data_IF_675480912632
#
_entry.id   IF_675480912632
#
_cell.length_a   1.000
_cell.length_b   1.000
_cell.length_c   1.000
_cell.angle_alpha   90.00
_cell.angle_beta   90.00
_cell.angle_gamma   90.00
#
_symmetry.space_group_name_H-M   'P 1'
#
loop_
_entity.id
_entity.type
_entity.pdbx_description
1 polymer ?
#
# COMPACT_ATOMS: atom_id res chain seq x y z
N UNK A 1 -1.42 -30.69 -13.07
CA UNK A 1 -3.10 -31.41 -13.17
C UNK A 1 -3.33 -31.02 -10.96
N UNK A 2 -2.71 -30.26 -10.82
CA UNK A 2 -3.22 -30.12 -9.10
C UNK A 2 -3.77 -28.34 -8.92
N UNK A 3 -2.98 -27.81 -10.35
CA UNK A 3 -3.74 -26.83 -10.48
C UNK A 3 -5.16 -26.43 -10.32
N UNK A 4 -5.85 -26.93 -10.93
CA UNK A 4 -7.25 -27.43 -11.45
C UNK A 4 -8.15 -28.15 -10.54
N UNK A 5 -7.82 -28.09 -9.21
CA UNK A 5 -8.49 -28.82 -7.70
C UNK A 5 -8.53 -27.45 -6.54
N UNK A 6 -9.67 -27.37 -6.19
CA UNK A 6 -10.08 -25.70 -5.19
C UNK A 6 -8.72 -25.89 -4.29
N UNK A 7 -8.26 -27.08 -3.79
CA UNK A 7 -7.05 -27.05 -2.74
C UNK A 7 -6.18 -26.09 -3.34
N UNK A 8 -5.21 -26.82 -4.79
CA UNK A 8 -3.96 -26.04 -5.40
C UNK A 8 -4.42 -25.00 -5.09
N UNK A 9 -5.70 -24.18 -5.87
CA UNK A 9 -5.93 -22.63 -6.35
C UNK A 9 -5.81 -22.28 -5.40
N UNK A 10 -6.28 -22.63 -3.69
CA UNK A 10 -6.09 -21.64 -2.80
C UNK A 10 -4.62 -21.39 -2.17
N UNK A 11 -4.02 -22.75 -2.77
CA UNK A 11 -2.38 -22.63 -2.10
C UNK A 11 -1.86 -21.91 -2.79
N UNK A 12 -1.86 -21.82 -4.58
CA UNK A 12 -1.29 -20.89 -5.30
C UNK A 12 -1.67 -19.50 -4.88
N UNK A 13 -2.82 -19.05 -4.40
CA UNK A 13 -2.98 -17.61 -4.48
C UNK A 13 -2.46 -16.91 -2.79
N UNK A 14 -2.04 -17.70 -2.21
CA UNK A 14 -1.58 -17.27 -1.02
C UNK A 14 0.17 -17.06 -0.65
N UNK A 15 0.79 -17.49 -2.04
CA UNK A 15 1.74 -17.08 -2.71
C UNK A 15 1.64 -15.42 -2.91
N UNK A 16 2.74 -14.99 -2.25
CA UNK A 16 3.40 -13.59 -2.60
C UNK A 16 4.68 -13.12 -3.69
N UNK A 17 4.23 -12.55 -4.66
CA UNK A 17 5.59 -12.23 -5.88
C UNK A 17 7.08 -12.00 -4.85
N UNK A 18 7.66 -12.62 -4.73
CA UNK A 18 9.00 -12.47 -3.37
C UNK A 18 10.25 -12.68 -4.51
N UNK A 19 11.09 -11.50 -4.19
CA UNK A 19 12.44 -11.26 -5.03
C UNK A 19 13.45 -11.60 -4.02
N UNK A 20 14.05 -12.30 -3.99
CA UNK A 20 15.13 -12.46 -2.82
C UNK A 20 16.76 -12.86 -3.31
N UNK A 21 17.34 -13.30 -2.37
CA UNK A 21 18.25 -14.39 -2.34
C UNK A 21 17.92 -15.40 -2.53
N UNK A 22 18.37 -16.50 -3.44
CA UNK A 22 18.10 -18.16 -3.39
C UNK A 22 19.69 -18.54 -2.77
N UNK A 23 19.28 -19.64 -1.87
CA UNK A 23 20.62 -20.29 -1.41
C UNK A 23 21.19 -20.76 -2.49
N UNK A 24 21.32 -20.90 -3.86
CA UNK A 24 22.54 -21.29 -4.87
C UNK A 24 23.73 -19.77 -5.22
N UNK A 25 23.59 -18.47 -4.57
CA UNK A 25 24.25 -17.35 -4.32
C UNK A 25 23.35 -16.11 -5.27
N UNK A 26 22.22 -16.41 -6.41
CA UNK A 26 21.89 -16.26 -7.14
C UNK A 26 20.40 -14.86 -6.42
N UNK A 27 20.45 -13.95 -7.51
CA UNK A 27 19.07 -12.75 -6.88
C UNK A 27 17.98 -13.16 -7.74
N UNK A 28 16.84 -13.60 -7.36
CA UNK A 28 15.85 -14.33 -8.42
C UNK A 28 14.34 -13.38 -7.94
N UNK A 29 13.54 -13.75 -8.82
CA UNK A 29 12.41 -14.22 -8.48
C UNK A 29 12.21 -15.69 -7.27
N UNK A 30 11.08 -15.96 -6.61
CA UNK A 30 10.79 -17.39 -6.02
C UNK A 30 9.60 -17.33 -7.04
N UNK A 31 9.88 -18.89 -7.45
CA UNK A 31 8.80 -19.71 -8.19
C UNK A 31 8.42 -20.45 -7.32
N UNK A 32 8.63 -20.79 -6.44
CA UNK A 32 7.60 -21.70 -5.64
C UNK A 32 7.59 -21.28 -3.98
N UNK A 33 6.57 -21.39 -3.24
CA UNK A 33 6.85 -21.42 -1.73
C UNK A 33 8.02 -21.75 -0.94
N UNK A 34 8.73 -22.77 -1.52
CA UNK A 34 9.62 -23.20 -0.79
C UNK A 34 11.00 -22.17 -1.09
N UNK A 35 11.22 -21.91 -2.01
CA UNK A 35 12.21 -20.99 -2.31
C UNK A 35 11.90 -19.46 -2.11
N UNK A 36 10.49 -19.00 -1.41
CA UNK A 36 10.06 -17.73 -1.38
C UNK A 36 10.75 -17.69 0.41
N UNK A 37 10.29 -19.02 0.81
CA UNK A 37 11.04 -19.16 2.46
C UNK A 37 12.43 -19.58 2.74
N UNK A 38 13.26 -19.81 1.96
CA UNK A 38 14.72 -20.02 1.75
C UNK A 38 15.20 -18.91 1.47
N UNK A 39 14.75 -18.19 1.36
CA UNK A 39 15.45 -16.42 1.24
C UNK A 39 15.10 -15.66 2.37
N UNK A 40 14.75 -16.51 3.13
CA UNK A 40 15.10 -15.52 4.69
C UNK A 40 14.68 -14.46 4.87
N UNK A 41 15.66 -13.60 5.44
CA UNK A 41 15.48 -12.31 5.79
C UNK A 41 15.65 -11.38 4.31
N UNK A 42 16.20 -11.71 3.31
CA UNK A 42 16.32 -10.81 2.10
C UNK A 42 15.24 -11.14 1.04
N UNK A 43 13.47 -11.81 1.94
CA UNK A 43 12.74 -11.79 0.87
C UNK A 43 11.85 -10.54 0.60
N UNK A 44 11.99 -10.01 -0.47
CA UNK A 44 11.30 -9.03 -0.83
C UNK A 44 10.32 -9.16 -1.63
N UNK A 45 8.94 -8.80 -0.83
CA UNK A 45 7.48 -9.16 -1.54
C UNK A 45 6.92 -7.89 -2.06
N UNK A 46 7.33 -8.25 -3.68
CA UNK A 46 7.37 -7.42 -4.86
C UNK A 46 5.90 -7.00 -4.65
N UNK A 47 4.84 -7.36 -4.90
CA UNK A 47 3.79 -7.46 -5.48
C UNK A 47 3.34 -6.35 -4.13
N UNK A 48 3.61 -6.57 -2.75
CA UNK A 48 2.82 -6.14 -1.47
C UNK A 48 3.95 -4.46 -1.57
N UNK A 49 4.92 -4.82 -2.06
CA UNK A 49 5.80 -3.16 -1.98
C UNK A 49 5.09 -2.56 -3.46
N UNK A 50 4.95 -3.11 -4.15
CA UNK A 50 4.40 -2.45 -5.41
C UNK A 50 2.76 -1.95 -5.18
N UNK A 51 2.17 -2.58 -4.80
CA UNK A 51 0.73 -2.45 -4.39
C UNK A 51 1.07 -0.81 -3.18
N UNK A 52 1.71 -0.89 -2.26
CA UNK A 52 1.78 -0.24 -1.13
C UNK A 52 2.39 1.44 -1.71
N UNK A 53 3.13 1.44 -3.02
CA UNK A 53 3.83 2.27 -3.16
C UNK A 53 2.66 2.91 -4.36
N UNK A 54 1.97 2.00 -5.22
CA UNK A 54 1.05 2.34 -6.32
C UNK A 54 0.04 3.83 -5.23
N UNK A 55 -0.42 2.77 -4.19
CA UNK A 55 -1.75 3.36 -3.62
C UNK A 55 -0.98 4.50 -3.00
N UNK A 56 -0.01 4.71 -2.04
CA UNK A 56 0.68 5.89 -2.11
C UNK A 56 0.56 6.96 -2.40
N UNK A 57 1.09 6.60 -3.93
CA UNK A 57 1.18 7.51 -5.02
C UNK A 57 0.10 7.98 -5.73
N UNK A 58 -1.17 7.39 -6.08
CA UNK A 58 -2.60 7.57 -6.23
C UNK A 58 -2.97 8.61 -4.98
N UNK A 59 -2.91 8.28 -3.74
CA UNK A 59 -3.14 9.08 -2.87
C UNK A 59 -3.02 10.70 -2.68
N UNK A 60 -1.51 10.48 -3.14
CA UNK A 60 -0.64 12.02 -3.32
C UNK A 60 -1.09 12.77 -4.85
N UNK A 61 -1.88 12.56 -5.42
CA UNK A 61 -1.29 12.50 -6.51
C UNK A 61 -3.97 12.81 -6.36
N UNK A 62 -3.77 12.22 -5.99
CA UNK A 62 -5.81 12.95 -5.44
C UNK A 62 -5.44 14.17 -4.77
N UNK A 63 -4.87 14.26 -3.52
CA UNK A 63 -4.85 15.04 -2.87
C UNK A 63 -4.15 16.15 -3.27
N UNK A 64 -3.26 15.97 -4.25
CA UNK A 64 -2.88 17.55 -4.57
C UNK A 64 -3.40 17.62 -6.00
N UNK A 65 -4.01 17.46 -6.68
CA UNK A 65 -5.42 17.49 -7.47
C UNK A 65 -6.15 18.39 -6.35
N UNK A 66 -6.97 17.96 -6.19
CA UNK A 66 -7.87 18.57 -4.97
C UNK A 66 -7.19 19.78 -4.47
N UNK A 67 -5.89 20.09 -3.92
CA UNK A 67 -5.33 21.28 -3.38
C UNK A 67 -4.91 22.03 -4.76
N UNK A 68 -4.45 21.76 -5.68
CA UNK A 68 -4.48 22.71 -6.32
C UNK A 68 -5.64 23.60 -7.32
N UNK A 69 -7.00 22.64 -7.21
CA UNK A 69 -8.03 22.89 -7.72
C UNK A 69 -8.83 24.09 -6.42
N UNK A 70 -8.62 23.99 -5.39
CA UNK A 70 -9.01 24.67 -4.26
C UNK A 70 -9.77 25.84 -4.21
N UNK A 71 -10.66 26.08 -4.16
CA UNK A 71 -11.34 27.60 -4.52
C UNK A 71 -11.98 28.02 -2.62
N UNK A 72 -11.53 29.35 -3.03
CA UNK A 72 -12.28 29.58 -1.56
C UNK A 72 -14.28 30.20 -1.72
N UNK A 73 -14.46 29.90 -3.00
CA UNK A 73 -15.88 29.98 -3.41
C UNK A 73 -16.61 28.94 -2.81
N UNK A 74 -17.37 28.69 -3.99
CA UNK A 74 -17.57 27.43 -3.93
C UNK A 74 -16.97 26.33 -4.27
N UNK A 75 -16.99 24.82 -3.36
CA UNK A 75 -16.10 24.22 -4.02
C UNK A 75 -16.72 23.12 -4.85
N UNK A 76 -15.85 22.73 -5.15
CA UNK A 76 -16.09 21.26 -6.65
C UNK A 76 -16.17 19.94 -5.54
N UNK A 77 -17.28 19.35 -6.04
CA UNK A 77 -17.22 17.96 -5.45
C UNK A 77 -16.00 17.27 -5.02
N UNK A 78 -15.14 17.06 -5.94
CA UNK A 78 -13.34 16.48 -5.18
C UNK A 78 -12.66 17.53 -4.32
N UNK A 79 -12.96 18.73 -3.89
CA UNK A 79 -12.60 19.71 -3.32
C UNK A 79 -13.30 19.16 -1.71
N UNK A 80 -14.89 19.49 -1.88
CA UNK A 80 -15.60 19.14 -0.93
C UNK A 80 -15.53 17.29 0.13
N UNK A 81 -14.99 16.73 -0.99
CA UNK A 81 -14.97 15.31 -0.63
C UNK A 81 -13.37 15.09 0.17
N UNK A 82 -12.43 16.28 0.03
CA UNK A 82 -11.24 15.93 0.60
C UNK A 82 -11.41 16.72 1.77
N UNK A 83 -12.39 17.63 1.57
CA UNK A 83 -12.36 18.63 3.18
C UNK A 83 -12.95 17.78 4.19
N UNK A 84 -13.57 16.84 3.99
CA UNK A 84 -14.50 16.19 4.45
C UNK A 84 -13.87 15.75 5.64
N UNK A 85 -12.53 14.87 4.71
CA UNK A 85 -12.12 13.90 5.59
C UNK A 85 -10.63 14.41 5.76
N UNK A 86 -10.35 15.84 6.04
CA UNK A 86 -9.62 16.47 6.43
C UNK A 86 -9.90 16.96 7.77
N UNK A 87 -10.97 17.51 8.15
CA UNK A 87 -11.58 17.48 9.05
C UNK A 87 -11.74 16.87 9.79
N UNK A 88 -12.36 15.53 9.20
CA UNK A 88 -12.67 14.66 10.42
C UNK A 88 -11.32 14.20 10.91
N UNK A 89 -10.09 13.93 10.27
CA UNK A 89 -8.84 13.60 10.87
C UNK A 89 -8.75 14.48 11.48
N UNK A 90 -8.58 15.94 11.29
CA UNK A 90 -8.13 17.01 12.39
C UNK A 90 -9.14 17.40 13.68
N UNK A 91 -10.28 16.76 13.38
CA UNK A 91 -11.24 16.46 14.69
C UNK A 91 -10.59 15.36 15.65
N UNK A 92 -10.18 14.07 14.92
CA UNK A 92 -9.55 13.39 16.01
C UNK A 92 -8.84 13.28 16.35
N UNK A 93 -8.05 14.12 15.69
CA UNK A 93 -6.37 14.90 16.10
C UNK A 93 -6.62 15.29 17.42
N UNK A 94 -7.39 16.36 17.09
CA UNK A 94 -8.01 17.01 18.29
C UNK A 94 -8.24 16.80 19.84
N UNK A 95 -9.45 15.50 19.52
CA UNK A 95 -9.68 15.24 20.40
C UNK A 95 -8.91 14.25 21.19
N UNK A 96 -7.98 13.27 20.48
CA UNK A 96 -6.92 12.70 20.95
C UNK A 96 -5.73 13.40 21.10
N UNK A 97 -5.19 14.57 21.22
CA UNK A 97 -4.35 15.48 21.55
C UNK A 97 -4.13 16.85 21.51
N UNK A 98 -3.94 17.17 22.85
CA UNK A 98 -4.57 18.70 23.42
C UNK A 98 -2.92 19.71 23.87
N UNK A 99 -1.91 19.14 23.01
CA UNK A 99 -0.80 19.63 23.07
C UNK A 99 -0.26 20.75 22.09
N UNK A 100 0.18 21.72 22.16
CA UNK A 100 0.82 23.16 21.10
C UNK A 100 1.71 22.55 21.13
N UNK A 101 2.02 21.70 19.38
CA UNK A 101 3.30 21.57 19.22
C UNK A 101 4.41 23.59 19.22
N UNK A 102 5.38 23.51 19.66
CA UNK A 102 6.12 24.21 19.99
C UNK A 102 6.96 24.62 18.62
N UNK A 103 6.14 25.09 17.51
CA UNK A 103 6.84 25.71 16.44
C UNK A 103 6.59 27.19 16.19
#
# INVERSE_FOLDING_TARGET
MAEQTASGYIQHHLQNLTFGHLPNGEWGFAHTAAEAKEMGFWAFHVDTLGWSVALGLIFVLIFRMAAKKATSGQPGALQNFVEVLVEFVDGSVKDSFHGRSAV
#
